data_IF_614975328326
#
_entry.id   IF_614975328326
#
_cell.length_a   1.000
_cell.length_b   1.000
_cell.length_c   1.000
_cell.angle_alpha   90.00
_cell.angle_beta   90.00
_cell.angle_gamma   90.00
#
_symmetry.space_group_name_H-M   'P 1'
#
loop_
_entity.id
_entity.type
_entity.pdbx_description
1 polymer ?
#
# COMPACT_ATOMS: atom_id res chain seq x y z
N UNK A 1 -14.23 2.76 9.39
CA UNK A 1 -14.50 2.05 7.29
C UNK A 1 -13.76 3.22 6.84
N UNK A 2 -12.76 2.68 6.14
CA UNK A 2 -12.13 3.09 5.12
C UNK A 2 -12.88 3.24 3.78
N UNK A 3 -13.35 4.66 3.47
CA UNK A 3 -13.95 4.68 2.21
C UNK A 3 -13.12 4.48 1.31
N UNK A 4 -13.70 3.47 -0.14
CA UNK A 4 -12.43 3.06 -1.04
C UNK A 4 -12.49 4.28 -1.72
N UNK A 5 -11.97 5.32 -2.25
CA UNK A 5 -12.31 6.55 -3.40
C UNK A 5 -12.70 5.31 -4.63
N UNK A 6 -13.51 5.56 -5.44
CA UNK A 6 -14.25 5.13 -6.43
C UNK A 6 -13.31 5.53 -7.65
N UNK A 7 -12.97 4.55 -8.10
CA UNK A 7 -11.60 4.95 -9.50
C UNK A 7 -12.56 5.10 -10.63
N UNK A 8 -13.71 4.90 -10.93
CA UNK A 8 -14.13 5.10 -12.06
C UNK A 8 -15.40 6.67 -11.82
N UNK A 9 -15.34 7.36 -10.65
CA UNK A 9 -16.09 8.13 -10.09
C UNK A 9 -15.04 9.37 -10.92
N UNK A 10 -16.04 10.12 -12.07
CA UNK A 10 -15.42 11.31 -12.65
C UNK A 10 -16.08 12.09 -12.13
N UNK A 11 -15.13 13.04 -11.62
CA UNK A 11 -16.02 14.43 -10.85
C UNK A 11 -17.00 15.19 -12.16
N UNK A 12 -17.65 15.36 -12.09
CA UNK A 12 -18.42 16.03 -13.20
C UNK A 12 -18.12 17.58 -13.01
N UNK A 13 -17.68 18.29 -11.77
CA UNK A 13 -17.62 19.11 -11.75
C UNK A 13 -15.94 19.49 -11.83
N UNK A 14 -15.29 18.75 -12.43
CA UNK A 14 -13.63 19.45 -12.94
C UNK A 14 -13.29 19.04 -14.05
N UNK A 15 -13.40 20.20 -14.51
CA UNK A 15 -13.57 20.67 -16.42
C UNK A 15 -12.14 20.12 -16.93
N UNK A 16 -12.12 19.75 -18.02
CA UNK A 16 -11.06 19.71 -18.75
C UNK A 16 -10.27 20.85 -19.21
N UNK A 17 -9.16 20.22 -18.95
CA UNK A 17 -8.04 21.19 -18.95
C UNK A 17 -7.60 21.82 -20.18
N UNK A 18 -8.04 23.34 -20.57
CA UNK A 18 -7.40 23.61 -21.34
C UNK A 18 -6.19 24.39 -21.70
N UNK A 19 -6.07 25.30 -23.02
CA UNK A 19 -4.47 25.80 -23.52
C UNK A 19 -4.23 26.90 -21.87
N UNK A 20 -5.38 27.52 -21.47
CA UNK A 20 -5.41 28.38 -20.76
C UNK A 20 -4.75 28.27 -19.47
N UNK A 21 -5.26 26.74 -18.84
CA UNK A 21 -5.18 26.15 -17.22
C UNK A 21 -3.44 25.93 -17.81
N UNK A 22 -3.09 25.08 -18.96
CA UNK A 22 -1.45 24.82 -18.94
C UNK A 22 -0.92 26.36 -18.73
N UNK A 23 -0.84 27.09 -19.58
CA UNK A 23 0.08 28.77 -19.43
C UNK A 23 -0.38 29.29 -18.53
N UNK A 24 -1.74 28.97 -17.02
CA UNK A 24 -1.09 29.71 -16.01
C UNK A 24 -0.77 28.42 -14.84
N UNK A 25 -0.22 27.60 -15.06
CA UNK A 25 0.56 26.90 -14.55
C UNK A 25 1.46 26.99 -13.90
N UNK A 26 1.85 26.67 -12.37
CA UNK A 26 2.92 27.12 -12.16
C UNK A 26 3.84 25.36 -11.42
N UNK A 27 5.25 25.86 -11.46
CA UNK A 27 5.94 24.28 -10.99
C UNK A 27 6.04 24.83 -9.22
N UNK A 28 6.15 23.31 -8.53
CA UNK A 28 6.13 23.43 -7.39
C UNK A 28 6.52 24.34 -6.39
N UNK A 29 7.95 25.23 -6.98
CA UNK A 29 8.84 25.44 -6.05
C UNK A 29 8.02 27.05 -6.20
N UNK A 30 7.39 27.94 -7.19
CA UNK A 30 6.55 28.46 -7.20
C UNK A 30 5.08 28.70 -6.26
N UNK A 31 4.81 28.09 -5.64
CA UNK A 31 3.56 27.72 -4.67
C UNK A 31 4.15 28.21 -3.20
N UNK A 32 3.43 29.15 -2.80
CA UNK A 32 3.59 29.67 -1.49
C UNK A 32 4.30 28.63 -0.57
N UNK A 33 4.72 28.78 0.16
CA UNK A 33 5.85 28.33 1.27
C UNK A 33 4.75 27.52 2.27
N UNK A 34 3.81 27.91 2.76
CA UNK A 34 2.36 26.84 3.77
C UNK A 34 1.90 25.91 2.39
N UNK A 35 1.75 25.97 1.86
CA UNK A 35 1.36 25.16 0.84
C UNK A 35 2.12 23.89 0.46
N UNK A 36 3.34 24.77 -0.15
CA UNK A 36 4.71 23.34 -0.40
C UNK A 36 4.26 22.68 0.67
N UNK A 37 4.76 23.09 2.17
CA UNK A 37 4.77 22.21 3.40
C UNK A 37 3.77 21.14 3.59
N UNK A 38 2.32 21.67 3.09
CA UNK A 38 1.23 20.92 3.17
C UNK A 38 1.27 19.71 2.66
N UNK A 39 1.54 19.97 1.34
CA UNK A 39 1.42 19.10 0.13
C UNK A 39 2.88 18.41 0.41
N UNK A 40 3.82 18.78 0.71
CA UNK A 40 5.08 17.66 1.14
C UNK A 40 4.67 16.57 2.37
N UNK A 41 3.12 17.13 2.76
CA UNK A 41 3.23 15.97 4.26
C UNK A 41 2.19 15.01 4.06
N UNK A 42 1.64 15.26 2.44
CA UNK A 42 0.56 14.25 1.65
C UNK A 42 0.66 13.45 1.27
N UNK A 43 2.39 13.17 0.84
CA UNK A 43 3.08 12.19 0.85
C UNK A 43 2.86 10.49 1.57
N UNK A 44 2.68 9.57 0.57
CA UNK A 44 2.88 8.68 0.93
C UNK A 44 3.31 8.82 2.35
N UNK A 45 2.95 8.54 3.86
CA UNK A 45 4.03 8.61 5.16
C UNK A 45 4.89 7.83 5.35
N UNK A 46 6.53 8.90 5.33
CA UNK A 46 7.33 7.65 5.62
C UNK A 46 7.35 6.34 6.41
N UNK A 47 7.74 5.55 4.99
CA UNK A 47 8.08 4.12 5.92
C UNK A 47 8.67 4.11 6.73
N UNK A 48 8.50 4.50 7.89
CA UNK A 48 9.24 4.92 8.84
C UNK A 48 10.36 3.63 9.30
N UNK A 49 10.44 2.42 8.97
CA UNK A 49 10.92 1.44 8.61
C UNK A 49 10.42 0.35 7.92
N UNK A 50 11.12 -0.92 6.90
CA UNK A 50 10.52 -1.85 6.98
C UNK A 50 9.55 -2.69 7.89
N UNK A 51 7.92 -2.89 7.90
CA UNK A 51 7.20 -3.45 8.84
C UNK A 51 7.68 -5.10 8.44
N UNK A 52 7.55 -5.15 7.49
CA UNK A 52 7.54 -6.77 6.83
C UNK A 52 9.36 -7.03 6.78
N UNK A 53 10.39 -8.26 6.92
CA UNK A 53 11.49 -8.68 6.33
C UNK A 53 11.25 -9.53 5.10
N UNK A 54 11.32 -8.94 4.39
CA UNK A 54 11.99 -10.10 3.07
C UNK A 54 13.13 -11.31 2.77
N UNK A 55 12.83 -12.19 3.45
CA UNK A 55 13.52 -13.25 3.22
C UNK A 55 13.02 -14.78 2.12
N UNK A 56 14.43 -15.38 1.65
CA UNK A 56 13.98 -16.17 1.19
C UNK A 56 13.99 -17.73 2.01
N UNK A 57 12.90 -18.58 1.92
CA UNK A 57 12.64 -20.11 2.50
C UNK A 57 12.46 -20.84 1.65
N UNK A 58 12.43 -21.99 1.88
CA UNK A 58 11.87 -22.77 1.26
C UNK A 58 10.81 -23.90 1.95
N UNK A 59 9.42 -23.77 1.13
CA UNK A 59 8.29 -24.19 2.11
C UNK A 59 8.11 -25.65 0.74
N UNK A 60 7.51 -26.42 1.62
CA UNK A 60 6.42 -27.69 0.99
C UNK A 60 5.74 -27.25 -0.50
N UNK A 61 5.90 -27.81 -1.27
CA UNK A 61 5.14 -27.67 -2.58
C UNK A 61 3.14 -27.25 -1.62
N UNK A 62 3.07 -28.37 -1.40
CA UNK A 62 1.60 -28.51 -1.03
C UNK A 62 1.45 -27.26 -0.22
N UNK A 63 2.00 -26.63 0.89
CA UNK A 63 1.40 -25.29 1.46
C UNK A 63 1.65 -24.18 0.09
N UNK A 64 2.59 -24.00 -0.61
CA UNK A 64 2.44 -22.74 -1.19
C UNK A 64 1.46 -23.09 -2.50
N UNK A 65 1.04 -23.78 -2.69
CA UNK A 65 -0.32 -24.31 -3.69
C UNK A 65 -1.37 -23.85 -3.12
N UNK A 66 -1.72 -24.27 -1.85
CA UNK A 66 -2.85 -23.87 -1.05
C UNK A 66 -2.85 -23.02 -0.94
N UNK A 67 -1.72 -21.77 -0.34
CA UNK A 67 -1.70 -20.41 -0.52
C UNK A 67 -2.45 -20.13 -1.57
N UNK A 68 -1.30 -20.25 -2.63
CA UNK A 68 -1.49 -19.72 -4.00
C UNK A 68 -2.68 -19.71 -4.57
N UNK A 69 -3.64 -20.76 -4.04
CA UNK A 69 -4.79 -21.07 -5.09
C UNK A 69 -5.98 -19.87 -4.35
N UNK A 70 -5.49 -19.52 -3.14
CA UNK A 70 -6.74 -18.47 -2.72
C UNK A 70 -6.28 -17.15 -3.38
N UNK A 71 -6.01 -16.80 -4.52
CA UNK A 71 -5.56 -16.01 -5.23
C UNK A 71 -4.80 -14.64 -4.99
N UNK A 72 -5.28 -13.61 -5.27
CA UNK A 72 -4.37 -12.25 -4.31
C UNK A 72 -4.50 -12.10 -3.33
N UNK A 73 -3.17 -11.21 -2.82
CA UNK A 73 -3.21 -11.25 -1.40
C UNK A 73 -3.22 -12.92 -0.58
N UNK A 74 -2.09 -13.88 -1.41
CA UNK A 74 -1.93 -15.60 -0.64
C UNK A 74 -1.00 -15.09 0.12
N UNK A 75 -0.06 -14.31 0.15
CA UNK A 75 1.30 -14.31 0.84
C UNK A 75 0.54 -13.41 2.14
N UNK A 76 -0.03 -12.41 2.30
CA UNK A 76 -0.56 -11.60 3.31
C UNK A 76 -1.51 -12.96 3.91
N UNK A 77 -2.40 -13.26 3.48
CA UNK A 77 -2.64 -14.59 4.63
C UNK A 77 -1.86 -15.85 4.98
N UNK A 78 -0.71 -16.06 4.16
CA UNK A 78 -0.02 -16.75 4.84
C UNK A 78 1.22 -16.05 6.02
N UNK A 79 1.22 -14.71 5.85
CA UNK A 79 1.64 -14.07 7.25
C UNK A 79 1.28 -14.17 8.28
N UNK A 80 -0.79 -13.45 8.06
CA UNK A 80 -1.64 -14.16 9.49
C UNK A 80 -1.85 -15.10 9.74
N UNK A 81 -1.82 -16.23 9.28
CA UNK A 81 -1.68 -17.86 9.39
C UNK A 81 -0.62 -17.68 10.30
N UNK A 82 0.70 -17.42 9.62
CA UNK A 82 2.01 -17.88 10.51
C UNK A 82 2.29 -17.12 11.99
N UNK A 83 1.60 -15.95 11.82
CA UNK A 83 1.01 -15.15 13.04
C UNK A 83 0.32 -15.75 13.81
N UNK A 84 -0.97 -16.42 13.62
CA UNK A 84 -1.67 -16.89 13.90
C UNK A 84 -1.56 -18.16 14.60
N UNK A 85 -0.65 -19.03 14.35
CA UNK A 85 0.38 -20.27 14.35
C UNK A 85 0.84 -19.73 15.99
N UNK A 86 1.74 -18.93 15.70
CA UNK A 86 2.51 -18.46 16.71
C UNK A 86 2.05 -17.87 18.24
N UNK A 87 0.28 -17.49 18.01
CA UNK A 87 -0.52 -17.15 19.52
C UNK A 87 -0.40 -18.42 20.18
N UNK A 88 -1.08 -19.51 19.81
CA UNK A 88 -0.69 -20.99 20.03
C UNK A 88 0.06 -21.93 20.25
N UNK A 89 1.27 -22.07 19.29
CA UNK A 89 2.23 -22.45 19.76
C UNK A 89 3.82 -21.94 19.64
N UNK A 90 4.56 -22.08 20.31
CA UNK A 90 6.19 -21.77 20.06
C UNK A 90 6.79 -22.58 18.84
N UNK A 91 7.63 -22.05 18.65
CA UNK A 91 8.66 -22.71 17.17
C UNK A 91 9.78 -23.58 17.69
N UNK A 92 9.63 -23.88 19.06
CA UNK A 92 10.56 -24.18 19.59
C UNK A 92 10.26 -25.92 19.70
N UNK A 93 8.81 -26.15 20.06
CA UNK A 93 7.76 -27.08 19.91
C UNK A 93 7.96 -27.99 18.62
N UNK A 94 8.41 -27.20 17.58
CA UNK A 94 8.22 -27.61 15.81
C UNK A 94 9.28 -28.48 15.27
N UNK A 95 9.67 -29.77 14.88
CA UNK A 95 10.86 -30.21 15.00
C UNK A 95 10.37 -30.62 13.45
#
# INVERSE_FOLDING_TARGET
MKTLLDPELIDEENPEWNEDDFRAAVPFSALPESLQAKLRAIGRGTQKAPTKERITIRLSPEVVQRFRASGSGWQTRMDAALKDWLKEHSPEQVR
#
